data_IF_937117121763
#
_entry.id   IF_937117121763
#
_cell.length_a   1.000
_cell.length_b   1.000
_cell.length_c   1.000
_cell.angle_alpha   90.00
_cell.angle_beta   90.00
_cell.angle_gamma   90.00
#
_symmetry.space_group_name_H-M   'P 1'
#
loop_
_entity.id
_entity.type
_entity.pdbx_description
1 polymer ?
#
# COMPACT_ATOMS: atom_id res chain seq x y z
N UNK A 1 6.81 -12.29 -62.60
CA UNK A 1 6.74 -11.62 -61.48
C UNK A 1 5.79 -11.27 -60.59
N UNK A 2 6.45 -11.84 -59.32
CA UNK A 2 5.37 -12.61 -58.54
C UNK A 2 5.62 -11.38 -57.70
N UNK A 3 4.84 -10.27 -57.27
CA UNK A 3 4.56 -9.66 -55.87
C UNK A 3 3.68 -10.58 -55.00
N UNK A 4 4.51 -11.21 -53.60
CA UNK A 4 3.26 -11.31 -52.78
C UNK A 4 3.42 -10.49 -51.88
N UNK A 5 1.66 -10.26 -51.35
CA UNK A 5 1.53 -9.61 -50.43
C UNK A 5 1.94 -10.11 -48.69
N UNK A 6 2.76 -9.56 -48.09
CA UNK A 6 2.84 -9.67 -46.60
C UNK A 6 2.40 -8.82 -45.75
N UNK A 7 0.89 -8.42 -46.09
CA UNK A 7 0.01 -7.44 -44.89
C UNK A 7 -0.96 -8.31 -44.31
N UNK A 8 -1.22 -9.39 -43.56
CA UNK A 8 -2.13 -9.67 -42.85
C UNK A 8 -1.42 -10.49 -42.25
N UNK A 9 -0.28 -10.28 -41.60
CA UNK A 9 0.49 -10.78 -39.99
C UNK A 9 0.54 -10.43 -38.79
N UNK A 10 0.79 -8.51 -38.78
CA UNK A 10 0.72 -7.55 -38.01
C UNK A 10 -0.45 -6.97 -37.62
N UNK A 11 -1.84 -7.16 -37.82
CA UNK A 11 -3.46 -7.23 -37.64
C UNK A 11 -3.74 -8.10 -36.62
N UNK A 12 -2.84 -8.87 -36.87
CA UNK A 12 -3.13 -10.09 -35.08
C UNK A 12 -2.93 -10.36 -34.28
N UNK A 13 -2.20 -8.94 -33.74
CA UNK A 13 -1.15 -9.22 -32.61
C UNK A 13 -1.45 -7.88 -31.35
N UNK A 14 -2.33 -7.22 -32.25
CA UNK A 14 -3.19 -5.85 -31.27
C UNK A 14 -4.26 -5.86 -30.83
N UNK A 15 -5.02 -7.33 -30.42
CA UNK A 15 -6.36 -7.50 -29.83
C UNK A 15 -5.94 -8.63 -28.90
N UNK A 16 -5.41 -8.65 -27.69
CA UNK A 16 -5.84 -9.26 -26.60
C UNK A 16 -4.92 -8.62 -25.66
N UNK A 17 -5.03 -7.67 -24.52
CA UNK A 17 -4.72 -7.42 -23.42
C UNK A 17 -5.33 -6.60 -22.09
N UNK A 18 -6.64 -7.14 -22.84
CA UNK A 18 -7.89 -6.43 -21.38
C UNK A 18 -8.34 -8.07 -21.08
N UNK A 19 -7.91 -8.58 -20.24
CA UNK A 19 -8.55 -9.46 -19.23
C UNK A 19 -7.58 -10.32 -17.98
N UNK A 20 -7.72 -10.24 -16.70
CA UNK A 20 -7.38 -11.31 -15.87
C UNK A 20 -6.06 -10.88 -15.39
N UNK A 21 -5.45 -10.24 -14.57
CA UNK A 21 -4.88 -10.32 -13.49
C UNK A 21 -5.25 -9.95 -12.02
N UNK A 22 -6.21 -10.93 -11.96
CA UNK A 22 -6.38 -11.32 -10.79
C UNK A 22 -5.89 -12.68 -10.17
N UNK A 23 -4.38 -13.10 -10.67
CA UNK A 23 -3.55 -13.71 -9.63
C UNK A 23 -3.97 -14.57 -8.15
N UNK A 24 -5.13 -15.12 -8.02
CA UNK A 24 -5.71 -15.81 -7.26
C UNK A 24 -4.98 -17.15 -7.62
N UNK A 25 -4.16 -17.28 -6.59
CA UNK A 25 -3.18 -18.71 -6.72
C UNK A 25 -4.07 -19.50 -6.36
N UNK A 26 -4.70 -20.28 -6.66
CA UNK A 26 -5.75 -21.75 -6.58
C UNK A 26 -4.89 -22.42 -7.13
N UNK A 27 -4.16 -23.04 -5.53
CA UNK A 27 -3.05 -23.93 -5.66
C UNK A 27 -4.15 -24.95 -5.94
N UNK A 28 -4.24 -25.64 -7.08
CA UNK A 28 -4.38 -27.03 -7.54
C UNK A 28 -3.51 -27.13 -8.04
N UNK A 29 -2.38 -28.16 -7.03
CA UNK A 29 -1.22 -28.74 -7.09
C UNK A 29 -1.23 -29.91 -6.32
N UNK A 30 -1.25 -30.95 -6.42
CA UNK A 30 -1.21 -32.45 -5.92
C UNK A 30 0.99 -32.52 -5.55
N UNK A 31 1.25 -31.46 -5.32
CA UNK A 31 2.67 -30.96 -5.39
C UNK A 31 2.84 -31.96 -3.49
N UNK A 32 4.12 -32.86 -3.79
CA UNK A 32 4.34 -33.35 -2.20
C UNK A 32 4.51 -32.04 -1.73
N UNK A 33 4.87 -32.07 0.16
CA UNK A 33 4.92 -30.56 0.40
C UNK A 33 6.70 -30.48 0.59
N UNK A 34 7.08 -29.40 0.25
CA UNK A 34 8.22 -29.10 -0.69
C UNK A 34 9.16 -29.02 0.88
N UNK A 35 10.46 -30.08 0.04
CA UNK A 35 11.49 -31.19 1.17
C UNK A 35 11.97 -29.81 1.87
N UNK A 36 12.11 -30.14 3.39
CA UNK A 36 12.85 -28.94 4.59
C UNK A 36 14.21 -29.31 3.93
N UNK A 37 14.80 -27.70 3.89
CA UNK A 37 16.06 -27.93 3.68
C UNK A 37 16.07 -27.08 2.03
N UNK A 38 14.98 -27.34 1.30
CA UNK A 38 14.95 -26.80 -0.01
C UNK A 38 15.75 -25.71 -0.44
N UNK A 39 15.42 -24.81 -0.12
CA UNK A 39 15.52 -22.86 0.12
C UNK A 39 16.96 -23.52 0.46
N UNK A 40 17.68 -24.05 1.14
CA UNK A 40 19.47 -23.85 1.35
C UNK A 40 20.12 -24.33 0.49
N UNK A 41 19.66 -25.70 0.04
CA UNK A 41 20.45 -26.29 -0.75
C UNK A 41 20.64 -25.00 -2.61
N UNK A 42 19.31 -24.28 -2.86
CA UNK A 42 19.62 -23.61 -3.92
C UNK A 42 19.78 -22.16 -4.09
N UNK A 43 19.86 -21.63 -2.70
CA UNK A 43 19.78 -20.12 -2.58
C UNK A 43 21.23 -19.70 -1.46
N UNK A 44 20.95 -21.03 -0.24
CA UNK A 44 22.38 -21.02 0.66
C UNK A 44 23.77 -21.31 -0.20
N UNK A 45 23.57 -22.63 -0.16
CA UNK A 45 25.54 -23.38 -0.45
C UNK A 45 25.92 -22.61 -1.40
N UNK A 46 25.12 -22.06 -2.77
CA UNK A 46 25.49 -21.52 -4.13
C UNK A 46 26.00 -19.98 -3.41
N UNK A 47 26.06 -19.48 -2.09
CA UNK A 47 26.14 -18.38 -2.16
C UNK A 47 25.39 -17.26 -2.80
N UNK A 48 24.31 -17.55 -3.03
CA UNK A 48 23.00 -16.40 -3.89
C UNK A 48 22.73 -15.85 -2.56
N UNK A 49 22.24 -16.17 -1.38
CA UNK A 49 21.47 -15.61 -0.47
C UNK A 49 22.09 -16.05 0.70
N UNK A 50 21.94 -15.06 2.00
CA UNK A 50 22.76 -15.11 3.23
C UNK A 50 21.84 -16.56 3.61
N UNK A 51 22.28 -17.09 4.65
CA UNK A 51 21.23 -17.95 5.78
C UNK A 51 20.25 -16.79 6.87
N UNK A 52 20.71 -16.05 6.90
CA UNK A 52 19.63 -15.05 7.91
C UNK A 52 18.35 -14.70 7.10
N UNK A 53 18.92 -14.52 5.83
CA UNK A 53 17.66 -14.05 4.93
C UNK A 53 16.56 -15.02 4.41
N UNK A 54 16.96 -16.65 4.71
CA UNK A 54 16.33 -17.55 4.50
C UNK A 54 15.65 -17.50 5.83
N UNK A 55 16.16 -17.55 6.51
CA UNK A 55 15.39 -17.92 8.37
C UNK A 55 14.08 -16.70 8.29
N UNK A 56 14.67 -15.16 7.80
CA UNK A 56 14.05 -13.98 7.61
C UNK A 56 12.31 -14.29 7.10
N UNK A 57 13.02 -14.44 5.69
CA UNK A 57 11.31 -15.14 5.10
C UNK A 57 10.74 -16.57 5.37
N UNK A 58 11.13 -17.28 6.08
CA UNK A 58 10.80 -18.77 6.39
C UNK A 58 9.77 -17.70 7.97
N UNK A 59 10.27 -17.13 8.80
CA UNK A 59 9.45 -16.51 9.71
C UNK A 59 8.46 -15.23 9.17
N UNK A 60 8.24 -14.47 8.46
CA UNK A 60 7.59 -13.76 7.78
C UNK A 60 6.65 -14.60 7.00
N UNK A 61 7.01 -15.75 6.33
CA UNK A 61 5.71 -16.85 5.64
C UNK A 61 5.00 -17.44 6.83
N UNK A 62 5.46 -17.72 8.09
CA UNK A 62 4.56 -18.08 8.81
C UNK A 62 3.89 -16.94 9.97
N UNK A 63 4.13 -16.11 10.03
CA UNK A 63 3.54 -14.97 10.58
C UNK A 63 2.62 -14.36 9.66
N UNK A 64 3.00 -14.35 8.54
CA UNK A 64 1.94 -14.54 7.39
C UNK A 64 0.57 -14.86 7.00
N UNK A 65 0.81 -15.91 7.94
CA UNK A 65 -0.69 -17.47 7.49
C UNK A 65 -1.63 -17.19 8.14
N UNK A 66 -1.56 -16.13 9.40
CA UNK A 66 -2.58 -16.13 10.33
C UNK A 66 -3.48 -15.05 10.28
N UNK A 67 -2.81 -13.44 9.55
CA UNK A 67 -3.33 -12.44 9.15
C UNK A 67 -3.51 -12.00 7.50
N UNK A 68 -4.42 -12.58 6.57
CA UNK A 68 -4.94 -12.01 5.78
C UNK A 68 -5.22 -10.49 5.62
N UNK A 69 -4.92 -9.71 4.77
CA UNK A 69 -5.02 -8.49 4.69
C UNK A 69 -6.29 -8.75 3.39
N UNK A 70 -7.26 -7.39 3.37
CA UNK A 70 -8.31 -7.48 2.78
C UNK A 70 -7.42 -7.28 1.00
N UNK A 71 -8.52 -7.09 0.26
CA UNK A 71 -8.14 -6.71 -1.18
C UNK A 71 -7.29 -5.33 -1.54
N UNK A 72 -7.36 -4.62 -0.54
CA UNK A 72 -7.07 -2.98 -0.83
C UNK A 72 -5.81 -3.27 0.03
N UNK A 73 -4.85 -4.52 0.43
CA UNK A 73 -4.08 -4.24 0.90
C UNK A 73 -2.69 -3.80 0.61
N UNK A 74 -1.84 -2.78 1.06
CA UNK A 74 -0.37 -2.37 0.45
C UNK A 74 0.28 -3.19 1.12
N UNK A 75 1.79 -3.67 0.56
CA UNK A 75 2.82 -4.17 1.05
C UNK A 75 4.06 -3.43 1.14
N UNK A 76 4.23 -2.52 2.22
CA UNK A 76 5.50 -1.56 2.53
C UNK A 76 6.79 -2.19 3.24
N UNK A 77 7.63 -1.59 2.14
CA UNK A 77 9.09 -2.42 3.15
C UNK A 77 9.63 -0.58 4.12
N UNK A 78 9.54 -0.04 3.60
CA UNK A 78 9.84 1.65 4.14
C UNK A 78 8.53 2.51 4.10
N UNK A 79 8.35 3.59 5.03
CA UNK A 79 6.94 4.05 5.40
C UNK A 79 7.21 5.10 4.06
N UNK A 80 8.27 5.56 3.78
CA UNK A 80 8.23 6.52 2.35
C UNK A 80 7.87 5.80 0.84
N UNK A 81 7.57 4.40 0.70
CA UNK A 81 7.66 3.70 -0.52
C UNK A 81 6.91 3.71 -1.27
N UNK A 82 6.77 4.56 -2.42
CA UNK A 82 5.69 4.43 -2.83
C UNK A 82 4.50 3.62 -3.33
N UNK A 83 3.47 3.79 -3.22
CA UNK A 83 2.46 2.34 -4.04
C UNK A 83 1.14 3.04 -4.73
N UNK A 84 0.29 2.01 -5.30
CA UNK A 84 -0.65 2.17 -5.57
C UNK A 84 -2.12 2.55 -5.14
N UNK A 85 -2.83 3.65 -5.14
CA UNK A 85 -3.56 3.72 -4.24
C UNK A 85 -4.91 4.24 -5.31
N UNK A 86 -5.84 3.05 -5.38
CA UNK A 86 -7.33 3.89 -5.40
C UNK A 86 -8.45 4.65 -4.88
N UNK A 87 -8.67 5.69 -5.41
CA UNK A 87 -9.48 6.58 -4.64
C UNK A 87 -10.90 6.43 -4.71
N UNK A 88 -11.52 5.62 -4.91
CA UNK A 88 -12.53 4.42 -5.09
C UNK A 88 -12.94 3.90 -3.45
N UNK A 89 -11.56 3.51 -2.82
CA UNK A 89 -11.93 2.82 -1.33
C UNK A 89 -11.51 3.70 -0.27
N UNK A 90 -12.67 3.65 0.82
CA UNK A 90 -12.43 4.60 2.04
C UNK A 90 -11.38 4.48 3.05
N UNK A 91 -10.72 3.06 2.94
CA UNK A 91 -9.36 2.81 3.74
C UNK A 91 -8.80 2.22 2.87
N UNK A 92 -7.40 2.59 3.67
CA UNK A 92 -5.86 1.94 3.00
C UNK A 92 -5.39 0.89 4.37
N UNK A 93 -5.32 -0.29 3.84
CA UNK A 93 -4.69 -1.04 4.95
C UNK A 93 -3.22 -1.45 4.28
N UNK A 94 -2.37 -1.48 4.81
CA UNK A 94 -0.59 -1.70 4.80
C UNK A 94 0.05 -2.63 5.99
N UNK A 95 0.59 -3.48 5.13
CA UNK A 95 1.59 -4.64 5.93
C UNK A 95 2.84 -4.09 5.95
N UNK A 96 3.82 -3.64 7.13
CA UNK A 96 4.63 -2.99 6.83
C UNK A 96 5.68 -4.37 7.68
N UNK A 97 6.23 -4.33 6.57
CA UNK A 97 7.32 -5.26 6.44
C UNK A 97 9.12 -5.04 6.61
N UNK A 98 9.47 -5.74 7.72
CA UNK A 98 10.70 -5.49 7.78
C UNK A 98 11.14 -6.72 8.29
N UNK A 99 12.87 -6.99 8.38
CA UNK A 99 13.59 -8.37 8.09
C UNK A 99 12.89 -9.36 9.01
N UNK A 100 12.70 -8.71 10.30
CA UNK A 100 12.41 -9.59 11.34
C UNK A 100 10.86 -9.60 11.44
N UNK A 101 10.18 -8.45 11.19
CA UNK A 101 8.76 -8.14 11.84
C UNK A 101 7.70 -7.90 10.72
N UNK A 102 6.43 -8.28 10.98
CA UNK A 102 5.34 -8.21 9.55
C UNK A 102 4.71 -7.60 10.98
N UNK A 103 4.39 -6.00 10.65
CA UNK A 103 3.22 -5.25 11.43
C UNK A 103 2.03 -5.11 10.29
N UNK A 104 0.63 -4.65 11.01
CA UNK A 104 -0.02 -4.33 10.12
C UNK A 104 -0.90 -2.73 10.46
N UNK A 105 -0.72 -1.85 9.95
CA UNK A 105 -1.87 -0.92 9.69
C UNK A 105 -2.88 -0.71 8.85
N UNK A 106 -4.52 -1.45 9.75
CA UNK A 106 -5.26 -1.31 9.34
C UNK A 106 -6.14 -0.20 9.19
N UNK A 107 -6.78 0.16 8.21
CA UNK A 107 -8.46 0.89 8.21
C UNK A 107 -7.66 2.21 7.96
N UNK A 108 -6.74 3.06 7.53
CA UNK A 108 -6.05 4.06 7.60
C UNK A 108 -6.96 4.51 6.75
N UNK A 109 -8.18 5.41 7.39
CA UNK A 109 -9.17 6.24 6.95
C UNK A 109 -8.52 7.65 5.96
N UNK A 110 -8.29 7.48 4.85
CA UNK A 110 -8.22 9.00 4.33
C UNK A 110 -8.96 9.72 3.89
N UNK A 111 -10.17 9.65 4.06
CA UNK A 111 -11.77 10.37 3.96
C UNK A 111 -12.03 10.62 5.52
N UNK A 112 -12.24 11.54 5.21
CA UNK A 112 -13.46 12.81 6.49
C UNK A 112 -14.50 11.51 6.74
N UNK A 113 -14.22 10.49 7.52
CA UNK A 113 -15.66 10.15 7.97
C UNK A 113 -16.38 11.33 8.57
N UNK A 114 -17.47 11.77 7.69
CA UNK A 114 -18.60 12.15 8.73
C UNK A 114 -18.93 11.31 9.76
N UNK A 115 -18.54 11.50 10.92
CA UNK A 115 -18.36 10.68 12.20
C UNK A 115 -20.71 10.85 12.18
N UNK A 116 -20.37 8.79 11.72
CA UNK A 116 -21.91 8.83 11.66
C UNK A 116 -22.49 8.60 13.37
N UNK A 117 -23.64 9.40 13.40
CA UNK A 117 -24.72 8.76 14.64
C UNK A 117 -25.30 7.56 13.55
N UNK A 118 -25.34 6.76 14.39
CA UNK A 118 -25.16 5.10 13.96
C UNK A 118 -26.21 4.66 12.65
N UNK A 119 -26.67 5.55 11.85
CA UNK A 119 -28.02 5.14 10.67
C UNK A 119 -28.05 5.64 9.66
N UNK A 120 -26.51 5.96 9.29
CA UNK A 120 -26.72 6.22 7.65
C UNK A 120 -25.80 5.65 7.21
N UNK A 121 -26.03 5.09 5.90
CA UNK A 121 -24.95 4.19 5.06
C UNK A 121 -23.65 4.86 4.51
N UNK A 122 -22.24 4.18 4.14
CA UNK A 122 -21.03 4.76 4.22
C UNK A 122 -21.02 5.81 3.14
N UNK A 123 -20.79 6.85 3.01
CA UNK A 123 -20.66 7.98 2.24
C UNK A 123 -19.49 7.67 1.07
N UNK A 124 -20.29 7.35 -0.13
CA UNK A 124 -18.69 6.87 -0.85
C UNK A 124 -17.75 8.23 -0.49
N UNK A 125 -16.54 7.97 -1.24
CA UNK A 125 -15.43 8.69 -1.39
C UNK A 125 -15.66 9.75 -1.88
N UNK A 126 -15.48 10.88 -2.03
CA UNK A 126 -15.94 12.07 -3.22
C UNK A 126 -14.79 11.86 -4.29
N UNK A 127 -13.79 11.18 -4.52
CA UNK A 127 -13.36 11.15 -5.96
C UNK A 127 -13.08 9.29 -6.39
N UNK A 128 -13.21 9.39 -7.45
CA UNK A 128 -12.71 8.12 -8.08
C UNK A 128 -11.47 8.16 -8.57
N UNK A 129 -10.61 7.33 -9.31
CA UNK A 129 -9.30 7.33 -9.73
C UNK A 129 -8.29 6.76 -9.32
N UNK A 130 -6.99 6.67 -9.76
CA UNK A 130 -6.14 6.08 -9.47
C UNK A 130 -4.66 6.55 -9.08
N UNK A 131 -3.95 6.76 -8.16
CA UNK A 131 -3.19 7.25 -7.96
C UNK A 131 -1.97 6.72 -7.81
N UNK A 132 -0.33 7.10 -7.75
CA UNK A 132 0.53 6.96 -7.29
C UNK A 132 0.90 7.91 -6.41
N UNK A 133 0.99 7.27 -4.86
CA UNK A 133 1.37 8.01 -3.75
C UNK A 133 2.33 6.97 -2.82
N UNK A 134 2.38 8.16 -1.68
CA UNK A 134 3.39 7.45 -0.29
C UNK A 134 3.32 8.42 1.09
N UNK A 135 3.76 7.49 2.04
CA UNK A 135 2.97 8.10 3.29
C UNK A 135 4.68 8.68 3.51
N UNK A 136 4.24 9.75 4.39
CA UNK A 136 5.31 10.65 4.76
C UNK A 136 4.96 11.04 6.68
N UNK A 137 5.68 11.14 7.37
CA UNK A 137 5.95 11.20 8.62
C UNK A 137 5.89 12.78 8.74
N UNK A 138 4.71 13.26 9.32
CA UNK A 138 4.80 14.41 9.96
C UNK A 138 5.86 14.71 11.13
N UNK A 139 7.14 15.71 10.98
CA UNK A 139 7.35 15.18 12.07
C UNK A 139 7.33 16.87 12.37
N UNK A 140 6.10 16.99 13.67
CA UNK A 140 5.52 18.27 14.38
C UNK A 140 6.82 18.58 15.57
N UNK A 141 7.56 19.84 14.98
CA UNK A 141 8.84 19.91 16.09
C UNK A 141 8.19 20.37 17.89
N UNK A 142 7.05 20.54 17.59
CA UNK A 142 6.17 21.14 19.02
C UNK A 142 5.93 19.50 20.23
N UNK A 143 5.86 18.65 19.06
CA UNK A 143 5.27 17.11 20.14
C UNK A 143 5.96 15.89 19.59
N UNK A 144 7.36 16.04 20.79
CA UNK A 144 8.00 14.85 20.82
C UNK A 144 7.51 13.64 20.88
N UNK A 145 6.20 13.49 20.77
CA UNK A 145 5.78 12.08 21.18
C UNK A 145 4.74 11.62 20.14
N UNK A 146 4.25 12.66 19.00
CA UNK A 146 2.85 11.72 18.38
C UNK A 146 3.76 11.99 16.59
N UNK A 147 4.16 10.57 16.52
CA UNK A 147 3.90 10.11 15.00
C UNK A 147 2.80 10.12 14.20
N UNK A 148 2.30 11.01 13.36
CA UNK A 148 0.87 10.95 12.57
C UNK A 148 1.65 10.59 10.63
N UNK A 149 0.84 9.95 10.08
CA UNK A 149 0.97 10.03 8.61
C UNK A 149 0.11 10.51 7.85
N UNK A 150 1.21 11.13 6.99
CA UNK A 150 0.53 12.57 5.93
C UNK A 150 0.57 11.72 4.33
N UNK A 151 -0.54 12.09 3.59
CA UNK A 151 -0.27 10.85 2.14
C UNK A 151 0.09 11.69 0.93
N UNK A 152 1.21 11.55 0.54
CA UNK A 152 1.81 12.54 -0.52
C UNK A 152 1.18 11.69 -1.84
N UNK A 153 0.46 12.71 -2.77
CA UNK A 153 0.27 12.28 -4.04
C UNK A 153 1.30 12.53 -4.75
N UNK A 154 2.34 11.21 -5.62
CA UNK A 154 3.57 11.33 -6.56
C UNK A 154 2.95 11.41 -8.09
N UNK A 155 1.70 10.85 -8.50
CA UNK A 155 1.10 10.97 -9.50
C UNK A 155 -0.21 10.07 -9.78
N UNK A 156 -0.72 10.61 -11.23
CA UNK A 156 -2.01 10.44 -11.50
C UNK A 156 -2.12 9.58 -12.45
N UNK A 157 -2.14 8.42 -11.68
CA UNK A 157 -2.67 6.84 -13.26
C UNK A 157 -3.51 6.61 -13.87
N UNK A 158 -5.03 6.80 -13.28
CA UNK A 158 -6.00 7.26 -13.68
C UNK A 158 -6.85 8.31 -13.36
N UNK A 159 -7.20 9.41 -14.26
CA UNK A 159 -7.69 10.22 -14.23
C UNK A 159 -8.84 10.75 -12.64
N UNK A 160 -8.79 11.19 -12.20
CA UNK A 160 -9.49 11.90 -10.89
C UNK A 160 -11.04 12.40 -11.24
N UNK A 161 -12.05 11.57 -10.92
CA UNK A 161 -13.48 11.98 -11.41
C UNK A 161 -13.72 12.32 -9.87
N UNK A 162 -14.52 13.20 -9.86
CA UNK A 162 -15.43 13.68 -8.64
C UNK A 162 -16.99 12.53 -8.67
N UNK A 163 -17.32 12.15 -8.17
CA UNK A 163 -18.45 11.25 -7.50
C UNK A 163 -19.60 11.80 -7.16
N UNK A 164 -19.42 13.38 -6.77
CA UNK A 164 -20.21 14.15 -6.15
C UNK A 164 -19.65 15.36 -5.84
N UNK A 165 -20.25 16.81 -5.56
CA UNK A 165 -19.83 18.08 -5.20
C UNK A 165 -19.36 17.99 -3.83
N UNK A 166 -18.28 18.46 -3.12
CA UNK A 166 -18.23 18.69 -1.96
C UNK A 166 -16.98 19.70 -2.17
N UNK A 167 -16.77 20.34 -0.72
CA UNK A 167 -15.80 21.65 -0.41
C UNK A 167 -15.22 21.04 0.80
N UNK A 168 -15.32 19.75 1.33
CA UNK A 168 -14.37 19.14 2.12
C UNK A 168 -13.06 18.87 2.43
N UNK A 169 -12.56 18.55 0.86
CA UNK A 169 -11.17 18.20 0.43
C UNK A 169 -10.74 18.84 -1.11
N UNK A 170 -10.04 19.11 -1.17
CA UNK A 170 -8.78 19.39 -1.95
C UNK A 170 -9.06 18.56 -3.32
N UNK A 171 -9.31 18.96 -4.52
CA UNK A 171 -8.67 17.48 -5.37
C UNK A 171 -7.17 17.26 -5.66
N UNK A 172 -6.76 15.61 -5.19
CA UNK A 172 -5.99 15.64 -5.36
C UNK A 172 -4.79 15.81 -6.40
N UNK A 173 -3.46 16.04 -6.59
CA UNK A 173 -2.49 16.88 -7.22
C UNK A 173 -1.13 15.86 -7.58
N UNK A 174 -0.44 15.94 -8.09
CA UNK A 174 0.59 15.23 -8.61
C UNK A 174 1.76 16.24 -7.66
N UNK A 175 2.63 15.77 -7.09
CA UNK A 175 3.29 16.69 -5.76
C UNK A 175 3.20 17.04 -4.42
N UNK A 176 1.89 17.17 -4.59
CA UNK A 176 1.29 18.07 -3.29
C UNK A 176 0.96 16.37 -2.40
N UNK A 177 0.45 17.12 -0.42
CA UNK A 177 0.03 16.33 -0.11
C UNK A 177 -1.82 16.01 0.02
N UNK A 178 -2.45 15.36 -0.17
CA UNK A 178 -3.76 15.43 0.42
C UNK A 178 -4.16 16.22 1.30
N UNK A 179 -5.44 17.36 1.07
CA UNK A 179 -5.59 17.87 1.72
C UNK A 179 -7.02 17.93 1.92
N UNK A 180 -7.60 18.64 3.58
CA UNK A 180 -8.72 18.18 4.16
C UNK A 180 -8.82 19.95 4.55
N UNK A 181 -9.97 20.15 4.91
CA UNK A 181 -11.08 21.46 5.22
C UNK A 181 -11.56 21.13 6.29
N UNK A 182 -10.94 21.45 7.62
CA UNK A 182 -12.01 21.47 8.77
C UNK A 182 -13.16 21.99 8.82
N UNK A 183 -13.81 21.54 10.06
CA UNK A 183 -15.35 21.81 9.63
C UNK A 183 -15.12 23.38 10.04
N UNK A 184 -16.02 23.86 9.40
CA UNK A 184 -16.24 25.98 9.38
C UNK A 184 -16.29 26.07 7.97
N UNK A 185 -17.44 27.15 8.18
CA UNK A 185 -17.81 27.78 6.63
C UNK A 185 -15.84 28.16 5.75
N UNK A 186 -15.00 29.12 6.31
CA UNK A 186 -14.00 29.19 6.24
C UNK A 186 -12.68 28.75 6.60
N UNK A 187 -13.39 27.83 7.15
CA UNK A 187 -11.52 26.64 7.07
C UNK A 187 -10.92 26.56 5.95
N UNK A 188 -9.31 26.67 6.21
CA UNK A 188 -8.17 26.66 5.39
C UNK A 188 -8.07 24.94 5.08
N UNK A 189 -7.86 25.19 3.90
CA UNK A 189 -7.25 23.17 3.58
C UNK A 189 -6.19 23.19 4.31
N UNK A 190 -6.12 21.91 5.15
CA UNK A 190 -4.46 21.13 5.84
C UNK A 190 -4.40 20.33 5.26
N UNK A 191 -3.20 19.48 5.17
CA UNK A 191 -2.64 18.47 4.66
C UNK A 191 -3.76 17.23 6.22
N UNK A 192 -3.99 16.80 5.26
CA UNK A 192 -4.67 15.56 6.02
C UNK A 192 -3.57 14.67 6.66
N UNK A 193 -3.92 14.35 7.99
CA UNK A 193 -2.98 13.36 8.85
C UNK A 193 -3.56 12.28 9.69
N UNK A 194 -3.48 11.11 9.30
CA UNK A 194 -3.53 9.75 10.15
C UNK A 194 -3.18 9.83 11.59
N UNK A 195 -3.91 9.79 12.70
CA UNK A 195 -3.08 9.80 14.06
C UNK A 195 -3.65 8.32 14.58
N UNK A 196 -2.50 7.37 14.65
CA UNK A 196 -2.64 6.14 14.93
C UNK A 196 -3.34 6.04 16.36
N UNK A 197 -3.27 6.90 17.14
CA UNK A 197 -3.59 6.82 18.54
C UNK A 197 -5.12 6.88 18.51
N UNK A 198 -5.77 7.00 17.49
CA UNK A 198 -7.63 6.34 17.28
C UNK A 198 -7.68 4.78 17.83
N UNK A 199 -6.81 3.96 16.90
CA UNK A 199 -6.79 2.39 17.22
C UNK A 199 -5.13 2.24 17.83
N UNK A 200 -4.91 1.74 19.16
CA UNK A 200 -3.89 1.42 19.63
C UNK A 200 -2.72 0.75 19.19
N UNK A 201 -3.38 -0.37 18.56
CA UNK A 201 -2.69 -0.96 17.70
C UNK A 201 -2.39 -0.57 16.61
N UNK A 202 -2.62 0.35 16.15
CA UNK A 202 -1.99 1.03 14.72
C UNK A 202 -0.46 2.06 15.21
N UNK A 203 -0.66 2.40 16.01
CA UNK A 203 0.17 3.31 16.88
C UNK A 203 1.09 2.76 17.12
N UNK A 204 1.58 0.82 17.58
CA UNK A 204 2.75 0.22 18.43
C UNK A 204 2.97 -0.20 16.78
N UNK A 205 2.53 -0.97 16.34
CA UNK A 205 2.19 -1.36 14.77
C UNK A 205 3.62 -0.01 13.95
N UNK A 206 2.89 0.96 14.13
CA UNK A 206 3.64 1.86 13.70
C UNK A 206 5.19 1.72 14.05
N UNK A 207 5.40 2.37 15.46
CA UNK A 207 6.40 2.57 16.22
C UNK A 207 7.47 1.85 16.44
N UNK A 208 6.40 0.15 16.59
CA UNK A 208 7.54 -0.87 16.27
C UNK A 208 8.61 -0.98 14.65
N UNK A 209 7.53 -0.47 13.86
CA UNK A 209 7.79 -0.61 12.63
C UNK A 209 9.18 0.11 12.32
N UNK A 210 9.16 1.67 12.64
CA UNK A 210 9.65 2.31 12.88
C UNK A 210 11.50 2.17 12.98
N UNK A 211 10.99 1.64 14.29
CA UNK A 211 12.22 1.19 15.19
C UNK A 211 12.94 0.13 14.56
N UNK A 212 12.18 -0.89 14.29
CA UNK A 212 12.88 -2.13 13.07
C UNK A 212 13.54 -1.58 12.27
N UNK A 213 13.14 -1.15 11.11
CA UNK A 213 13.49 -0.91 10.30
C UNK A 213 14.54 -0.08 10.08
N UNK A 214 14.67 1.15 11.62
CA UNK A 214 16.10 2.31 11.61
C UNK A 214 17.46 0.95 12.39
N UNK A 215 16.86 0.16 12.44
CA UNK A 215 17.90 -1.14 13.91
C UNK A 215 18.24 -1.95 12.27
N UNK A 216 17.45 -2.46 10.85
CA UNK A 216 17.61 -2.72 9.79
C UNK A 216 18.43 -1.86 8.97
N UNK A 217 18.50 -0.82 8.97
CA UNK A 217 19.48 0.57 8.43
C UNK A 217 20.53 0.51 8.61
N UNK A 218 20.54 0.08 10.50
CA UNK A 218 21.91 0.62 10.79
C UNK A 218 22.78 -1.00 10.94
N UNK A 219 22.25 -2.19 10.88
CA UNK A 219 22.84 -2.66 10.89
C UNK A 219 23.23 -3.53 8.84
N UNK A 220 22.73 -3.58 8.49
CA UNK A 220 22.58 -4.03 6.75
C UNK A 220 22.58 -3.40 5.92
N UNK A 221 22.61 -1.65 6.25
CA UNK A 221 22.61 -0.84 5.07
C UNK A 221 21.17 -0.46 3.99
N UNK A 222 20.37 -0.82 4.29
CA UNK A 222 19.11 -0.79 3.78
C UNK A 222 18.15 0.55 4.34
#
# INVERSE_FOLDING_TARGET
MRQRSTNSLLERISKSTQDDLGLCLYSTSSNPPPRQGYLDELLVEPGLVDRELVADLQRLVQDSKTKQLGSNGITLFDIDQPFVLDLHFITVSARLITRQTVQFLREVCSWPMIRRTCHRPAVPPPFCGRVRARFELANSPEDNKKSSLQLRILDIIKPIQHRFAQDLMAEPRPGELLLMKRRGKDAKFTPWSYSPWITANNHKALVEFLKSRAADKAKFGV
#
